data_IF_880056787657
#
_entry.id   IF_880056787657
#
_cell.length_a   1.000
_cell.length_b   1.000
_cell.length_c   1.000
_cell.angle_alpha   90.00
_cell.angle_beta   90.00
_cell.angle_gamma   90.00
#
_symmetry.space_group_name_H-M   'P 1'
#
loop_
_entity.id
_entity.type
_entity.pdbx_description
1 polymer ?
#
# COMPACT_ATOMS: atom_id res chain seq x y z
N UNK A 1 0.83 10.52 16.46
CA UNK A 1 1.67 9.38 16.63
C UNK A 1 1.80 8.97 14.82
N UNK A 2 3.19 9.05 14.39
CA UNK A 2 3.33 9.08 13.08
C UNK A 2 3.47 7.57 12.72
N UNK A 3 2.80 6.94 11.75
CA UNK A 3 2.71 5.62 11.37
C UNK A 3 3.78 5.66 10.19
N UNK A 4 4.35 4.49 11.04
CA UNK A 4 6.10 4.24 9.93
C UNK A 4 5.79 2.60 9.85
N UNK A 5 6.41 1.80 8.63
CA UNK A 5 6.77 0.79 8.65
C UNK A 5 8.16 0.55 7.77
N UNK A 6 8.83 0.09 8.45
CA UNK A 6 10.42 -0.19 8.42
C UNK A 6 10.38 -1.66 6.88
N UNK A 7 11.45 -1.66 6.12
CA UNK A 7 11.54 -2.66 5.03
C UNK A 7 13.19 -2.43 5.05
N UNK A 8 13.73 -3.29 4.70
CA UNK A 8 14.94 -3.99 4.31
C UNK A 8 15.52 -4.09 2.96
N UNK A 9 16.23 -3.57 1.89
CA UNK A 9 16.56 -3.90 0.61
C UNK A 9 17.64 -3.68 0.63
N UNK A 10 18.24 -4.90 0.03
CA UNK A 10 20.04 -4.37 -0.10
C UNK A 10 20.87 -3.79 1.38
N UNK A 11 20.74 -4.06 1.93
CA UNK A 11 21.18 -3.87 3.20
C UNK A 11 20.91 -2.01 3.65
N UNK A 12 20.03 -1.97 2.88
CA UNK A 12 19.26 -0.23 3.20
C UNK A 12 18.19 -0.49 4.22
N UNK A 13 17.51 -0.12 5.01
CA UNK A 13 16.40 0.38 5.73
C UNK A 13 15.58 1.11 4.90
N UNK A 14 14.56 0.68 4.41
CA UNK A 14 13.79 1.74 3.99
C UNK A 14 12.69 2.23 5.20
N UNK A 15 11.65 3.43 5.03
CA UNK A 15 10.43 3.48 5.87
C UNK A 15 9.68 4.21 4.87
N UNK A 16 8.34 3.01 5.23
CA UNK A 16 7.13 4.14 4.18
C UNK A 16 6.47 4.65 5.61
N UNK A 17 6.11 5.70 5.03
CA UNK A 17 5.35 6.88 6.64
C UNK A 17 3.80 7.37 5.51
N UNK A 18 2.72 7.49 6.16
CA UNK A 18 1.70 7.87 5.28
C UNK A 18 1.03 9.07 6.13
N UNK A 19 1.68 10.47 5.96
CA UNK A 19 1.46 11.31 6.31
C UNK A 19 0.92 12.17 5.29
N UNK A 20 0.27 13.45 5.93
CA UNK A 20 -0.80 14.89 5.36
C UNK A 20 0.04 14.98 3.72
N UNK A 21 1.52 15.04 4.38
CA UNK A 21 2.14 15.13 2.84
C UNK A 21 2.27 14.49 2.25
N UNK A 22 2.20 13.25 2.03
CA UNK A 22 2.54 12.31 0.97
C UNK A 22 1.03 12.01 1.02
N UNK A 23 -0.03 12.15 1.59
CA UNK A 23 -1.20 12.51 0.77
C UNK A 23 -1.48 13.67 -0.04
N UNK A 24 -1.29 14.55 0.15
CA UNK A 24 -0.77 15.26 -0.15
C UNK A 24 -0.63 15.52 -1.78
N UNK A 25 1.04 14.79 -1.57
CA UNK A 25 1.89 14.61 -2.57
C UNK A 25 1.19 14.12 -3.62
N UNK A 26 0.93 12.41 -3.17
CA UNK A 26 -0.11 11.57 -4.11
C UNK A 26 -0.76 12.54 -4.72
N UNK A 27 -2.00 13.29 -4.00
CA UNK A 27 -3.20 13.87 -4.90
C UNK A 27 -3.06 15.16 -5.67
N UNK A 28 -1.72 15.76 -5.63
CA UNK A 28 -1.15 16.39 -6.78
C UNK A 28 -0.46 15.90 -8.05
N UNK A 29 -0.32 14.23 -7.84
CA UNK A 29 -0.06 13.88 -8.66
C UNK A 29 -0.75 12.89 -9.54
N UNK A 30 -1.56 12.43 -9.06
CA UNK A 30 -2.62 11.65 -9.53
C UNK A 30 -4.02 12.21 -9.84
N UNK A 31 -3.95 13.74 -9.53
CA UNK A 31 -5.61 14.65 -9.21
C UNK A 31 -6.83 13.28 -9.21
N UNK A 32 -6.06 12.78 -7.67
CA UNK A 32 -7.61 11.65 -6.80
C UNK A 32 -6.51 11.88 -5.69
N UNK A 33 -7.53 11.51 -4.54
CA UNK A 33 -7.75 11.78 -3.35
C UNK A 33 -7.01 10.38 -2.51
N UNK A 34 -6.02 10.21 -2.20
CA UNK A 34 -5.14 8.92 -1.82
C UNK A 34 -5.63 7.79 -1.31
N UNK A 35 -6.64 8.16 -0.43
CA UNK A 35 -8.28 6.91 -0.58
C UNK A 35 -8.72 6.53 -1.28
N UNK A 36 -8.93 7.49 -2.29
CA UNK A 36 -9.47 6.98 -3.48
C UNK A 36 -8.48 6.02 -4.47
N UNK A 37 -7.39 6.55 -4.58
CA UNK A 37 -6.56 5.69 -5.60
C UNK A 37 -5.74 4.33 -4.43
N UNK A 38 -5.96 4.11 -2.95
CA UNK A 38 -6.27 2.93 -2.25
C UNK A 38 -6.79 1.71 -2.65
N UNK A 39 -8.24 2.62 -2.20
CA UNK A 39 -9.60 2.17 -2.66
C UNK A 39 -9.68 1.12 -4.10
N UNK A 40 -9.15 2.11 -5.36
CA UNK A 40 -8.96 1.77 -6.75
C UNK A 40 -7.68 0.24 -6.53
N UNK A 41 -7.13 0.54 -6.09
CA UNK A 41 -5.78 -0.34 -6.14
C UNK A 41 -6.49 -2.21 -5.87
N UNK A 42 -6.82 -1.99 -4.88
CA UNK A 42 -7.65 -3.21 -3.81
C UNK A 42 -8.80 -3.89 -5.22
N UNK A 43 -9.57 -3.23 -5.75
CA UNK A 43 -10.09 -3.70 -7.21
C UNK A 43 -9.46 -3.87 -8.60
N UNK A 44 -8.11 -3.63 -8.49
CA UNK A 44 -7.36 -3.40 -9.53
C UNK A 44 -6.15 -3.33 -9.33
N UNK A 45 -5.54 -4.80 -8.76
CA UNK A 45 -4.02 -4.67 -8.02
C UNK A 45 -3.19 -4.74 -9.63
N UNK A 46 -3.49 -4.59 -11.10
CA UNK A 46 -2.57 -4.82 -12.12
C UNK A 46 -2.34 -3.20 -12.40
N UNK A 47 -3.19 -2.31 -11.82
CA UNK A 47 -2.42 -1.02 -11.97
C UNK A 47 -1.31 -0.39 -11.30
N UNK A 48 0.05 -0.83 -12.24
CA UNK A 48 1.14 -0.80 -11.75
C UNK A 48 1.61 1.36 -11.19
N UNK A 49 1.07 1.68 -12.15
CA UNK A 49 1.44 3.19 -12.32
C UNK A 49 0.23 3.76 -10.74
N UNK A 50 -0.57 3.38 -10.73
CA UNK A 50 -1.20 3.89 -9.59
C UNK A 50 -0.24 3.55 -8.07
N UNK A 51 -0.39 2.55 -8.09
CA UNK A 51 0.84 1.48 -7.21
C UNK A 51 1.80 2.31 -6.70
N UNK A 52 2.28 2.49 -7.75
CA UNK A 52 3.98 2.96 -7.83
C UNK A 52 3.70 4.75 -7.20
N UNK A 53 2.64 4.87 -7.89
CA UNK A 53 2.76 6.67 -7.19
C UNK A 53 1.90 6.22 -5.50
N UNK A 54 1.29 5.46 -5.29
CA UNK A 54 1.16 5.30 -3.89
C UNK A 54 2.51 5.15 -3.05
N UNK A 55 3.38 3.61 -3.41
CA UNK A 55 4.32 3.70 -3.12
C UNK A 55 5.02 5.06 -2.55
N UNK A 56 5.85 5.45 -3.54
CA UNK A 56 6.00 6.83 -3.87
C UNK A 56 5.54 7.90 -3.07
N UNK A 57 4.52 8.44 -2.91
CA UNK A 57 4.03 9.24 -1.99
C UNK A 57 4.26 8.64 -0.17
N UNK A 58 4.32 7.36 0.14
CA UNK A 58 4.52 6.37 1.53
C UNK A 58 5.92 6.74 1.51
N UNK A 59 6.95 6.96 0.78
CA UNK A 59 8.52 7.18 0.31
C UNK A 59 8.88 8.39 0.82
N UNK A 60 8.22 9.58 0.47
CA UNK A 60 8.63 10.95 -0.27
C UNK A 60 9.06 11.22 0.77
N UNK A 61 9.05 11.49 1.81
CA UNK A 61 10.14 12.08 2.63
C UNK A 61 11.53 11.38 2.82
N UNK A 62 11.79 10.71 2.07
CA UNK A 62 12.88 10.39 1.82
C UNK A 62 13.64 11.43 0.80
N UNK A 63 14.57 12.15 1.12
CA UNK A 63 15.15 12.94 0.31
C UNK A 63 15.18 12.54 -0.96
N UNK A 64 15.16 13.17 -1.93
CA UNK A 64 15.75 13.16 -3.49
C UNK A 64 14.75 11.71 -4.35
N UNK A 65 13.69 11.01 -3.41
CA UNK A 65 13.23 9.85 -3.76
C UNK A 65 12.07 10.83 -4.94
N UNK A 66 12.32 10.03 -5.97
CA UNK A 66 11.21 10.20 -7.27
C UNK A 66 10.34 8.81 -7.58
N UNK A 67 8.95 9.30 -8.53
CA UNK A 67 8.23 7.80 -9.11
C UNK A 67 8.84 7.03 -9.87
N UNK A 68 10.22 7.48 -10.33
CA UNK A 68 11.11 6.30 -11.09
C UNK A 68 11.78 5.44 -9.69
N UNK A 69 12.44 6.22 -8.79
CA UNK A 69 13.37 5.21 -7.94
C UNK A 69 12.50 4.99 -7.09
N UNK A 70 10.92 4.95 -6.90
CA UNK A 70 9.80 4.36 -6.12
C UNK A 70 10.12 2.91 -6.96
N UNK A 71 9.44 2.75 -8.16
CA UNK A 71 9.74 2.14 -9.44
C UNK A 71 10.85 0.69 -9.26
N UNK A 72 12.06 1.93 -9.20
CA UNK A 72 13.41 0.45 -9.11
C UNK A 72 13.25 -0.22 -7.54
N UNK A 73 12.82 0.40 -6.55
CA UNK A 73 12.20 0.12 -5.26
C UNK A 73 11.38 -1.03 -5.44
N UNK A 74 10.20 -0.79 -5.66
CA UNK A 74 9.54 -2.02 -5.83
C UNK A 74 9.74 -3.16 -6.86
N UNK A 75 10.56 -3.13 -7.72
CA UNK A 75 10.89 -4.10 -8.28
C UNK A 75 12.22 -4.83 -7.89
N UNK A 76 13.25 -3.89 -7.10
CA UNK A 76 13.63 -5.13 -6.16
C UNK A 76 13.09 -6.03 -5.48
N UNK A 77 11.96 -5.64 -4.50
CA UNK A 77 11.08 -5.84 -3.63
C UNK A 77 10.71 -6.78 -4.03
N UNK A 78 9.86 -6.79 -5.13
CA UNK A 78 9.14 -7.33 -5.80
C UNK A 78 7.60 -6.62 -5.37
N UNK A 79 6.85 -6.57 -6.20
CA UNK A 79 5.16 -5.73 -6.35
C UNK A 79 4.28 -6.47 -5.12
N UNK A 80 4.30 -7.92 -4.90
CA UNK A 80 3.46 -8.38 -4.16
C UNK A 80 3.99 -7.75 -2.35
N UNK A 81 5.41 -8.08 -2.14
CA UNK A 81 6.21 -7.43 -1.13
C UNK A 81 5.75 -5.78 -1.07
N UNK A 82 5.97 -4.75 -2.02
CA UNK A 82 5.56 -3.45 -1.69
C UNK A 82 4.09 -3.05 -1.38
N UNK A 83 3.12 -4.10 -2.24
CA UNK A 83 1.76 -3.54 -1.65
C UNK A 83 1.61 -4.62 -0.14
N UNK A 84 2.07 -5.29 0.46
CA UNK A 84 2.02 -6.25 1.63
C UNK A 84 2.89 -4.83 2.44
N UNK A 85 3.63 -4.23 2.36
CA UNK A 85 4.21 -2.48 3.27
C UNK A 85 3.35 -1.75 3.02
N UNK A 86 2.97 -1.58 1.72
CA UNK A 86 1.79 -0.29 1.71
C UNK A 86 0.44 -0.43 2.50
N UNK A 87 -0.03 -1.70 2.63
CA UNK A 87 -0.99 -2.18 3.24
C UNK A 87 -0.58 -2.22 5.10
N UNK A 88 0.54 -2.86 5.03
CA UNK A 88 0.70 -2.49 6.58
C UNK A 88 0.72 -1.28 6.61
N UNK A 89 1.80 -0.69 6.38
CA UNK A 89 1.56 1.29 6.63
C UNK A 89 0.21 1.45 6.44
N UNK A 90 -0.67 1.59 6.02
CA UNK A 90 -2.39 1.85 5.80
C UNK A 90 -3.37 1.50 6.89
N UNK A 91 -2.72 0.13 7.47
CA UNK A 91 -3.20 -0.46 8.67
C UNK A 91 -2.77 0.28 10.02
N UNK A 92 -1.49 0.82 9.90
CA UNK A 92 -1.09 2.14 11.03
C UNK A 92 -1.33 3.53 11.11
N UNK A 93 -1.21 3.54 9.80
CA UNK A 93 -2.05 4.94 9.77
C UNK A 93 -3.45 5.12 9.78
N UNK A 94 -4.32 4.06 9.69
CA UNK A 94 -5.81 3.94 9.71
C UNK A 94 -6.29 2.59 10.10
N UNK A 95 -6.30 2.54 11.79
CA UNK A 95 -6.25 0.99 12.55
C UNK A 95 -7.75 0.89 12.57
N UNK A 96 -9.32 1.93 12.11
CA UNK A 96 -10.22 1.25 12.09
C UNK A 96 -10.64 0.87 10.22
N UNK A 97 -9.76 1.12 9.30
CA UNK A 97 -10.14 0.54 8.23
C UNK A 97 -9.50 -0.34 8.22
N UNK A 98 -8.10 -0.87 9.18
CA UNK A 98 -7.72 -2.20 8.98
C UNK A 98 -8.72 -3.06 10.16
N UNK A 99 -9.64 -2.93 10.73
CA UNK A 99 -10.77 -3.55 11.31
C UNK A 99 -12.04 -3.98 10.82
N UNK A 100 -11.88 -3.50 9.48
CA UNK A 100 -13.17 -3.35 8.84
C UNK A 100 -12.83 -4.25 7.27
N UNK A 101 -11.35 -4.06 6.92
CA UNK A 101 -10.66 -5.23 6.14
C UNK A 101 -10.63 -6.31 6.55
N UNK A 102 -10.81 -6.71 7.50
CA UNK A 102 -10.24 -8.30 7.65
C UNK A 102 -11.67 -8.99 7.23
N UNK A 103 -12.68 -8.61 7.29
CA UNK A 103 -14.12 -9.25 6.64
C UNK A 103 -14.60 -9.58 5.28
N UNK A 104 -13.50 -9.90 4.54
CA UNK A 104 -13.84 -10.60 3.12
C UNK A 104 -12.54 -11.29 2.36
N UNK A 105 -12.23 -12.12 2.83
CA UNK A 105 -10.93 -13.20 2.22
C UNK A 105 -12.50 -14.52 2.54
N UNK A 106 -12.75 -14.72 1.35
CA UNK A 106 -13.76 -16.65 1.42
C UNK A 106 -12.61 -17.03 1.20
N UNK A 107 -12.60 -17.83 1.53
CA UNK A 107 -11.94 -19.75 1.49
C UNK A 107 -12.03 -20.56 3.03
N UNK A 108 -12.07 -22.05 2.71
CA UNK A 108 -12.93 -22.12 1.02
C UNK A 108 -13.85 -23.11 1.92
N UNK A 109 -14.85 -23.49 1.06
CA UNK A 109 -16.16 -23.98 1.02
C UNK A 109 -15.87 -25.09 1.97
N UNK A 110 -16.47 -25.26 3.00
CA UNK A 110 -17.62 -26.90 3.96
C UNK A 110 -18.37 -27.03 3.46
N UNK A 111 -18.88 -27.35 2.30
CA UNK A 111 -20.37 -28.33 1.95
C UNK A 111 -20.35 -29.27 2.88
N UNK A 112 -20.94 -28.92 3.97
CA UNK A 112 -21.56 -29.98 4.93
C UNK A 112 -23.01 -31.17 3.88
N UNK A 113 -22.79 -32.29 3.82
CA UNK A 113 -23.52 -33.42 3.14
C UNK A 113 -24.79 -33.15 3.69
N UNK A 114 -25.88 -33.30 3.07
CA UNK A 114 -27.50 -33.23 3.32
C UNK A 114 -27.79 -34.61 3.56
N UNK A 115 -29.18 -34.09 4.46
CA UNK A 115 -29.34 -35.18 4.72
C UNK A 115 -30.66 -35.68 4.10
N UNK A 116 -31.12 -37.07 3.97
CA UNK A 116 -32.13 -37.60 3.09
C UNK A 116 -33.08 -38.44 4.18
#
# INVERSE_FOLDING_TARGET
MISNVEFELNGTVYTMRISTNAQVRYQRAAGETFLTGLAAIEKSPSDTERLRRLVWAALSHIDGLNEDAAGDIMDELGIEAAIGKLSEAVAVAYPKAAADASGNGAGPAKMAPAKQ
#
